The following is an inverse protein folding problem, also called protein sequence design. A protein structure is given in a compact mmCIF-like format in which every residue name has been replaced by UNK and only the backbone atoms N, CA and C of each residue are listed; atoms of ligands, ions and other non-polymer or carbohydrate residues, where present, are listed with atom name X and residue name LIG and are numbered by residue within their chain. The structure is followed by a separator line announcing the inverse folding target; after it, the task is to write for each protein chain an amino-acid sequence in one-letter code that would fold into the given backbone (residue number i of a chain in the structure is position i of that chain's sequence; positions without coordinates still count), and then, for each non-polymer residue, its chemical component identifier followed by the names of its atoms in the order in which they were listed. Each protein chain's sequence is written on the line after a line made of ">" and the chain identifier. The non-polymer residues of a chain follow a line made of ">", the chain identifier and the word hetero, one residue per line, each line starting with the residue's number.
data_IF_957020894656
#
_entry.id   IF_957020894656
#
_cell.length_a   1.000
_cell.length_b   1.000
_cell.length_c   1.000
_cell.angle_alpha   90.00
_cell.angle_beta   90.00
_cell.angle_gamma   90.00
#
_symmetry.space_group_name_H-M   'P 1'
#
loop_
_entity.id
_entity.type
_entity.pdbx_description
1 polymer ?
#
# COMPACT_ATOMS: atom_id res chain seq x y z
N UNK A 1 24.92 11.03 31.54
CA UNK A 1 24.27 10.07 30.60
C UNK A 1 25.01 10.15 29.49
N UNK A 2 25.68 9.26 29.28
CA UNK A 2 26.95 8.85 28.06
C UNK A 2 25.97 8.74 26.92
N UNK A 3 26.65 9.69 25.92
CA UNK A 3 26.25 9.52 24.73
C UNK A 3 26.84 8.04 23.98
N UNK A 4 25.44 7.45 23.69
CA UNK A 4 25.75 5.69 23.27
C UNK A 4 26.25 6.14 22.02
N UNK A 5 27.28 5.05 21.51
CA UNK A 5 27.91 4.93 20.53
C UNK A 5 26.89 5.28 19.22
N UNK A 6 27.43 5.79 18.43
CA UNK A 6 26.45 5.58 16.81
C UNK A 6 26.75 4.81 16.21
N UNK A 7 26.49 3.93 15.84
CA UNK A 7 26.45 2.75 14.94
C UNK A 7 26.80 3.38 13.26
N UNK A 8 27.70 3.35 12.99
CA UNK A 8 28.39 4.05 11.58
C UNK A 8 27.50 2.72 10.39
N UNK A 9 27.60 3.69 9.66
CA UNK A 9 27.49 3.57 8.47
C UNK A 9 28.20 3.17 7.45
N UNK A 10 28.13 2.23 6.51
CA UNK A 10 29.45 1.90 5.64
C UNK A 10 28.99 2.06 4.58
N UNK A 11 28.48 2.43 2.96
CA UNK A 11 28.32 1.55 2.08
C UNK A 11 28.97 1.00 1.02
N UNK A 12 28.81 -0.05 0.48
CA UNK A 12 29.52 -0.61 -0.52
C UNK A 12 29.25 0.12 -1.50
N UNK A 13 30.09 0.13 -2.89
CA UNK A 13 30.38 0.76 -3.86
C UNK A 13 28.96 0.77 -4.99
N UNK A 14 28.32 -0.62 -4.95
CA UNK A 14 27.09 -0.72 -5.33
C UNK A 14 25.63 -0.19 -4.79
N UNK A 15 26.18 0.29 -3.63
CA UNK A 15 24.83 0.76 -2.27
C UNK A 15 24.78 2.11 -2.74
N UNK A 16 25.76 2.62 -2.66
CA UNK A 16 26.42 4.13 -3.01
C UNK A 16 25.84 4.42 -4.20
N UNK A 17 26.26 3.74 -5.38
CA UNK A 17 26.18 4.23 -7.05
C UNK A 17 24.25 4.59 -6.88
N UNK A 18 23.67 3.19 -6.67
CA UNK A 18 22.34 3.16 -6.49
C UNK A 18 21.49 4.01 -5.68
N UNK A 19 22.30 4.41 -4.48
CA UNK A 19 21.54 5.61 -4.02
C UNK A 19 21.71 6.79 -4.20
N UNK A 20 23.01 7.20 -5.13
CA UNK A 20 22.90 8.27 -5.86
C UNK A 20 22.21 8.48 -7.28
N UNK A 21 22.22 7.21 -7.74
CA UNK A 21 21.07 7.15 -8.55
C UNK A 21 19.89 7.49 -8.31
N UNK A 22 19.11 6.70 -7.30
CA UNK A 22 17.72 7.42 -6.99
C UNK A 22 17.77 8.99 -6.52
N UNK A 23 18.92 9.43 -6.14
CA UNK A 23 18.55 10.92 -5.63
C UNK A 23 18.98 12.15 -6.98
N UNK A 24 19.61 11.05 -7.81
CA UNK A 24 19.92 12.12 -9.04
C UNK A 24 18.59 12.38 -10.00
N UNK A 25 18.15 10.76 -10.55
CA UNK A 25 17.29 10.57 -11.49
C UNK A 25 15.88 11.62 -11.39
N UNK A 26 15.18 11.93 -9.86
CA UNK A 26 13.95 12.71 -9.58
C UNK A 26 12.80 11.62 -9.78
N UNK A 27 12.82 10.69 -10.54
CA UNK A 27 11.35 9.82 -10.79
C UNK A 27 11.11 8.82 -9.62
N UNK A 28 11.68 8.78 -8.24
CA UNK A 28 11.44 7.94 -7.26
C UNK A 28 10.62 8.73 -6.46
N UNK A 29 9.36 8.26 -5.27
CA UNK A 29 8.71 8.70 -4.43
C UNK A 29 9.35 9.92 -3.38
N UNK A 30 9.25 11.10 -3.60
CA UNK A 30 9.89 12.22 -2.82
C UNK A 30 10.49 11.26 -1.29
N UNK A 31 9.67 10.99 -0.92
CA UNK A 31 10.08 10.04 0.43
C UNK A 31 11.25 8.98 -0.11
N UNK A 32 11.17 8.51 -0.62
CA UNK A 32 12.57 7.50 -1.14
C UNK A 32 14.14 8.36 -1.37
N UNK A 33 13.94 9.07 -2.43
CA UNK A 33 14.85 10.43 -2.98
C UNK A 33 15.41 10.61 -0.98
N UNK A 34 14.87 11.21 -0.39
CA UNK A 34 15.12 12.00 0.59
C UNK A 34 15.50 11.09 2.08
N UNK A 35 15.14 9.58 1.74
CA UNK A 35 16.02 8.43 2.33
C UNK A 35 17.59 8.32 1.75
N UNK A 36 17.50 8.36 0.49
CA UNK A 36 18.71 8.04 -0.33
C UNK A 36 19.73 9.11 -0.06
N UNK A 37 19.10 10.46 0.17
CA UNK A 37 20.26 11.35 0.39
C UNK A 37 20.61 11.18 2.43
N UNK A 38 19.84 11.44 3.04
CA UNK A 38 20.46 11.09 4.06
C UNK A 38 21.12 9.43 4.48
N UNK A 39 21.25 8.19 3.73
CA UNK A 39 21.89 7.40 3.72
C UNK A 39 23.32 7.61 3.20
N UNK A 40 23.18 8.35 1.99
CA UNK A 40 24.51 8.76 1.30
C UNK A 40 25.37 10.24 2.53
N UNK A 41 24.45 11.14 3.09
CA UNK A 41 25.08 11.63 3.73
C UNK A 41 25.63 10.86 5.33
N UNK A 42 24.99 9.65 6.15
CA UNK A 42 25.29 9.07 6.72
C UNK A 42 26.46 7.75 6.55
N UNK A 43 27.30 7.84 5.59
CA UNK A 43 28.55 7.19 4.92
C UNK A 43 29.43 7.53 5.28
N UNK A 44 30.22 6.65 6.21
CA UNK A 44 31.41 6.93 7.05
C UNK A 44 32.52 6.19 6.30
N UNK A 45 32.45 5.43 5.39
CA UNK A 45 33.46 4.55 4.79
C UNK A 45 34.04 4.77 3.67
N UNK A 46 35.40 4.02 2.96
CA UNK A 46 36.10 5.00 2.39
C UNK A 46 35.88 5.37 1.17
N UNK A 47 34.78 5.83 0.38
CA UNK A 47 33.97 6.82 -0.69
C UNK A 47 33.49 7.65 0.31
N UNK A 48 33.38 7.99 1.19
CA UNK A 48 32.59 9.53 2.11
C UNK A 48 33.33 10.64 1.86
N UNK A 49 33.02 11.60 1.36
CA UNK A 49 33.56 13.02 1.10
C UNK A 49 33.69 13.40 2.55
N UNK A 50 32.77 13.65 3.43
CA UNK A 50 32.90 14.32 4.82
C UNK A 50 31.94 13.30 5.89
N UNK A 51 32.37 13.34 6.77
CA UNK A 51 31.63 12.79 7.92
C UNK A 51 30.81 13.91 8.71
N UNK A 52 29.07 13.47 8.39
CA UNK A 52 28.32 14.06 8.74
C UNK A 52 27.63 13.67 10.39
N UNK A 53 27.06 14.41 11.18
CA UNK A 53 26.54 14.42 12.23
C UNK A 53 25.15 14.51 11.85
N UNK A 54 24.28 13.70 12.80
CA UNK A 54 22.97 13.99 12.58
C UNK A 54 21.69 15.04 12.81
N UNK A 55 23.04 16.24 13.35
CA UNK A 55 22.14 17.00 13.18
C UNK A 55 22.16 17.62 12.65
N UNK A 56 23.90 17.86 11.37
CA UNK A 56 24.26 17.89 10.65
C UNK A 56 23.38 18.54 9.03
N UNK A 57 23.13 16.44 9.36
CA UNK A 57 21.99 15.89 8.38
C UNK A 57 20.62 16.93 8.67
N UNK A 58 20.20 16.66 9.81
CA UNK A 58 18.90 17.09 9.83
C UNK A 58 18.74 18.48 9.41
N UNK A 59 19.56 19.10 9.70
CA UNK A 59 19.91 20.56 9.20
C UNK A 59 19.77 20.67 7.61
N UNK A 60 20.58 20.31 7.21
CA UNK A 60 21.03 20.38 5.56
C UNK A 60 19.41 19.90 5.03
N UNK A 61 19.06 18.87 5.45
CA UNK A 61 17.65 18.02 5.05
C UNK A 61 16.54 18.62 5.77
N UNK A 62 16.36 19.67 5.98
CA UNK A 62 15.34 20.07 6.99
C UNK A 62 14.80 18.81 7.42
N UNK A 63 15.30 17.82 8.18
CA UNK A 63 14.43 17.26 8.99
C UNK A 63 14.41 16.68 10.32
N UNK A 64 13.86 16.43 11.02
CA UNK A 64 13.93 16.23 12.22
C UNK A 64 15.08 15.14 12.50
N UNK A 65 15.92 15.23 13.70
CA UNK A 65 17.32 14.22 13.69
C UNK A 65 16.85 12.91 13.87
N UNK A 66 15.96 12.83 14.78
CA UNK A 66 15.52 11.44 14.67
C UNK A 66 14.67 10.30 14.08
N UNK A 67 14.42 11.38 12.38
CA UNK A 67 14.24 10.69 11.38
C UNK A 67 15.41 9.79 10.78
N UNK A 68 16.66 11.11 11.17
CA UNK A 68 18.00 10.57 10.22
C UNK A 68 18.63 8.97 11.24
N UNK A 69 18.53 9.44 12.50
CA UNK A 69 18.59 7.63 13.06
C UNK A 69 17.72 7.21 13.06
N UNK A 70 16.66 7.16 12.86
CA UNK A 70 15.90 5.76 12.31
C UNK A 70 15.48 4.96 11.39
N UNK A 71 16.46 5.97 10.15
CA UNK A 71 16.57 5.29 8.84
C UNK A 71 18.29 4.99 8.55
N UNK A 72 19.36 5.32 9.61
CA UNK A 72 20.38 4.21 10.28
C UNK A 72 20.07 3.85 10.53
N UNK A 73 19.78 3.16 11.41
CA UNK A 73 19.20 1.91 12.42
C UNK A 73 18.52 1.18 11.29
N UNK A 74 17.34 1.67 11.05
CA UNK A 74 16.42 0.33 9.67
C UNK A 74 17.69 0.00 8.76
N UNK A 75 18.53 1.23 8.24
CA UNK A 75 19.62 0.33 7.32
C UNK A 75 20.44 -0.73 8.07
N UNK A 76 21.06 -0.42 8.92
CA UNK A 76 21.77 -1.42 9.55
C UNK A 76 21.42 -2.62 10.21
N UNK A 77 20.10 -2.62 10.45
CA UNK A 77 19.48 -3.83 10.97
C UNK A 77 18.57 -4.68 9.91
N UNK A 78 18.02 -4.15 8.67
CA UNK A 78 17.19 -4.21 7.27
C UNK A 78 17.98 -4.55 5.95
N UNK A 79 18.86 -3.43 5.86
CA UNK A 79 19.59 -3.57 4.66
C UNK A 79 18.48 -2.24 4.11
N UNK A 80 19.48 -1.88 2.78
CA UNK A 80 18.94 -1.18 1.78
C UNK A 80 17.50 -1.03 1.80
N UNK A 81 17.00 -1.87 0.86
CA UNK A 81 15.35 -1.80 0.25
C UNK A 81 14.47 -1.31 1.14
N UNK A 82 14.81 -1.94 2.83
CA UNK A 82 13.47 -1.63 3.46
C UNK A 82 13.81 -0.18 4.34
N UNK A 83 14.86 0.20 4.51
CA UNK A 83 15.11 1.71 4.20
C UNK A 83 14.60 2.93 3.80
N UNK A 84 14.65 2.60 2.26
CA UNK A 84 14.00 3.48 1.48
C UNK A 84 12.53 3.08 1.10
N UNK A 85 12.30 1.92 1.06
CA UNK A 85 10.77 2.22 1.09
C UNK A 85 10.07 2.26 2.44
N UNK A 86 8.60 2.32 1.81
CA UNK A 86 7.60 2.52 2.74
C UNK A 86 7.05 0.86 3.51
N UNK A 87 7.34 0.87 4.74
CA UNK A 87 6.46 -0.56 4.94
C UNK A 87 5.47 -0.88 4.59
N UNK A 88 4.46 -1.40 4.10
CA UNK A 88 3.29 -1.46 3.68
C UNK A 88 2.57 -2.11 4.92
N UNK A 89 1.28 -1.88 5.09
CA UNK A 89 0.45 -2.51 6.04
C UNK A 89 -0.31 -3.16 5.55
N UNK A 90 -0.11 -4.24 6.64
CA UNK A 90 -0.33 -6.02 6.15
C UNK A 90 -1.94 -5.79 6.68
N UNK A 91 -2.55 -5.00 7.12
CA UNK A 91 -3.83 -4.81 7.69
C UNK A 91 -4.86 -3.62 7.45
N UNK A 92 -5.37 -3.05 6.50
CA UNK A 92 -6.16 -2.18 6.26
C UNK A 92 -6.76 -1.82 7.55
N UNK A 93 -6.63 -0.70 7.77
CA UNK A 93 -6.92 0.47 9.00
C UNK A 93 -8.44 0.50 9.27
N UNK A 94 -9.22 -0.18 8.62
CA UNK A 94 -10.78 -0.45 8.60
C UNK A 94 -10.99 -1.59 8.42
N UNK A 95 -11.68 -2.37 8.48
CA UNK A 95 -12.15 -4.08 8.18
C UNK A 95 -12.76 -3.55 6.50
N UNK A 96 -13.17 -4.33 5.91
CA UNK A 96 -14.16 -4.85 4.35
C UNK A 96 -15.15 -5.21 5.41
N UNK A 97 -16.36 -4.21 4.77
CA UNK A 97 -17.46 -4.28 4.74
C UNK A 97 -17.88 -5.27 4.31
N UNK A 98 -17.72 -5.88 3.58
CA UNK A 98 -17.99 -7.29 2.48
C UNK A 98 -16.94 -8.05 2.69
N UNK A 99 -16.63 -8.60 3.57
CA UNK A 99 -15.78 -10.16 3.60
C UNK A 99 -15.99 -10.92 2.86
N UNK A 100 -15.52 -12.25 2.58
CA UNK A 100 -15.71 -13.91 1.91
C UNK A 100 -16.83 -14.13 2.03
N UNK A 101 -17.22 -14.04 3.04
CA UNK A 101 -18.89 -14.52 3.53
C UNK A 101 -20.09 -14.14 2.30
N UNK A 102 -19.91 -12.99 2.81
CA UNK A 102 -20.71 -11.55 2.81
C UNK A 102 -20.65 -11.65 1.26
N UNK A 103 -19.67 -11.89 0.43
CA UNK A 103 -19.43 -11.13 -1.10
C UNK A 103 -20.12 -12.81 -1.67
N UNK A 104 -19.99 -14.08 -0.88
CA UNK A 104 -20.97 -15.46 -1.97
C UNK A 104 -22.04 -15.11 -1.67
N UNK A 105 -22.36 -14.49 -0.47
CA UNK A 105 -23.79 -14.42 -0.56
C UNK A 105 -24.96 -13.47 -1.51
N UNK A 106 -23.60 -12.18 -1.54
CA UNK A 106 -24.21 -11.19 -2.63
C UNK A 106 -24.12 -11.90 -4.24
N UNK A 107 -23.68 -13.01 -4.55
CA UNK A 107 -23.30 -13.82 -5.93
C UNK A 107 -24.14 -14.72 -5.87
N UNK A 108 -24.31 -15.34 -4.67
CA UNK A 108 -25.92 -16.57 -4.43
C UNK A 108 -27.13 -15.46 -4.95
N UNK A 109 -27.34 -14.21 -4.18
CA UNK A 109 -28.60 -13.65 -4.42
C UNK A 109 -28.49 -13.33 -5.58
N UNK A 110 -27.61 -12.76 -7.01
CA UNK A 110 -27.56 -12.28 -7.65
C UNK A 110 -27.54 -13.74 -9.31
N UNK A 111 -27.58 -14.90 -8.81
CA UNK A 111 -27.83 -16.13 -9.57
C UNK A 111 -29.21 -16.35 -9.56
N UNK A 112 -30.15 -15.72 -8.23
CA UNK A 112 -31.27 -16.27 -8.28
C UNK A 112 -32.19 -15.73 -8.93
N UNK A 113 -33.67 -16.25 -8.63
CA UNK A 113 -34.50 -15.06 -9.40
C UNK A 113 -34.61 -13.95 -9.03
N UNK A 114 -35.03 -12.94 -9.45
CA UNK A 114 -35.89 -11.75 -9.02
C UNK A 114 -36.78 -12.14 -8.46
N UNK A 115 -37.31 -10.65 -7.64
CA UNK A 115 -38.50 -10.48 -7.18
C UNK A 115 -39.90 -10.49 -7.89
N UNK A 116 -40.93 -11.13 -7.69
CA UNK A 116 -41.24 -11.14 -8.19
C UNK A 116 -42.36 -9.22 -9.29
N UNK A 117 -42.65 -9.09 -10.91
CA UNK A 117 -42.35 -8.46 -10.73
C UNK A 117 -41.20 -7.77 -11.43
N UNK A 118 -40.09 -7.94 -11.13
CA UNK A 118 -38.86 -7.90 -12.37
C UNK A 118 -38.38 -9.09 -13.06
N UNK A 119 -37.83 -8.40 -14.44
CA UNK A 119 -37.22 -9.60 -15.30
C UNK A 119 -35.88 -9.71 -14.95
N UNK A 120 -34.97 -8.70 -14.53
CA UNK A 120 -34.05 -8.26 -14.01
C UNK A 120 -32.87 -8.32 -12.39
N UNK A 121 -31.91 -8.61 -11.71
CA UNK A 121 -31.57 -7.73 -11.26
C UNK A 121 -30.57 -6.80 -11.67
N UNK A 122 -31.00 -5.64 -10.91
CA UNK A 122 -30.49 -4.27 -10.91
C UNK A 122 -29.29 -4.01 -9.50
N UNK A 123 -28.31 -3.31 -10.08
CA UNK A 123 -27.03 -2.89 -8.36
C UNK A 123 -28.39 -2.98 -7.46
N UNK A 124 -29.44 -1.85 -7.63
CA UNK A 124 -30.52 -1.03 -6.75
C UNK A 124 -30.79 -1.70 -6.03
N UNK A 125 -31.66 -2.69 -6.98
CA UNK A 125 -32.61 -3.96 -6.29
C UNK A 125 -32.21 -4.41 -5.62
N UNK A 126 -30.93 -5.18 -6.08
CA UNK A 126 -29.78 -5.86 -5.08
C UNK A 126 -29.63 -5.58 -4.30
N UNK A 127 -29.24 -4.46 -3.88
CA UNK A 127 -28.77 -3.40 -2.64
C UNK A 127 -29.96 -3.75 -1.80
N UNK A 128 -31.24 -3.14 -2.24
CA UNK A 128 -32.34 -3.36 -1.25
C UNK A 128 -32.34 -4.54 -0.73
N UNK A 129 -33.06 -5.38 -1.50
CA UNK A 129 -33.06 -7.04 -1.16
C UNK A 129 -32.12 -7.75 -0.23
N UNK A 130 -30.72 -6.94 -0.33
CA UNK A 130 -29.64 -7.43 0.83
C UNK A 130 -29.72 -6.45 2.19
N UNK A 131 -30.32 -5.89 2.60
CA UNK A 131 -30.93 -4.83 3.48
C UNK A 131 -31.71 -6.10 3.77
N UNK A 132 -32.88 -5.89 3.14
CA UNK A 132 -34.28 -6.67 3.37
C UNK A 132 -34.04 -7.78 4.86
N UNK A 133 -33.15 -8.72 3.96
CA UNK A 133 -33.03 -9.94 4.39
C UNK A 133 -32.35 -9.95 5.16
N UNK A 134 -31.26 -8.92 6.00
CA UNK A 134 -30.26 -8.47 6.62
C UNK A 134 -29.17 -9.41 6.60
N UNK A 135 -28.93 -10.02 5.25
CA UNK A 135 -27.41 -10.09 4.62
C UNK A 135 -26.64 -8.90 5.16
N UNK A 136 -26.28 -7.79 4.79
CA UNK A 136 -25.87 -6.74 5.09
C UNK A 136 -26.40 -5.92 5.44
N UNK A 137 -26.40 -5.11 6.50
CA UNK A 137 -27.35 -4.06 7.00
C UNK A 137 -27.25 -2.52 6.16
N UNK A 138 -25.58 -2.47 6.86
CA UNK A 138 -25.13 -1.51 6.19
C UNK A 138 -24.09 -1.69 4.59
N UNK A 139 -25.33 -1.60 3.36
CA UNK A 139 -23.96 -1.52 2.28
C UNK A 139 -24.44 -0.75 1.11
N UNK A 140 -23.91 0.13 0.20
CA UNK A 140 -24.25 0.98 -0.77
C UNK A 140 -24.01 -0.20 -2.21
N UNK A 141 -24.71 0.58 -2.87
CA UNK A 141 -24.75 0.07 -4.04
C UNK A 141 -23.40 0.01 -5.09
N UNK A 142 -22.04 0.99 -4.87
CA UNK A 142 -21.39 1.36 -5.66
C UNK A 142 -20.42 0.10 -4.88
N UNK A 143 -21.10 -0.66 -3.43
CA UNK A 143 -19.75 -1.37 -2.90
C UNK A 143 -20.43 -2.72 -3.48
N UNK A 144 -21.62 -3.02 -3.97
CA UNK A 144 -22.71 -4.20 -4.43
C UNK A 144 -21.68 -4.68 -5.81
N UNK A 145 -21.53 -3.32 -6.76
CA UNK A 145 -21.04 -3.04 -7.67
C UNK A 145 -19.47 -3.36 -8.03
N UNK A 146 -19.12 -3.04 -6.77
CA UNK A 146 -17.22 -3.35 -6.89
C UNK A 146 -17.24 -5.08 -6.50
N UNK A 147 -18.10 -5.03 -5.60
CA UNK A 147 -17.94 -6.65 -5.43
C UNK A 147 -17.80 -7.80 -6.50
N UNK A 148 -19.55 -7.57 -6.94
CA UNK A 148 -19.70 -7.80 -8.77
C UNK A 148 -18.59 -8.30 -9.44
N UNK A 149 -17.80 -6.76 -9.85
CA UNK A 149 -16.82 -6.85 -10.66
C UNK A 149 -16.21 -7.60 -10.15
N UNK A 150 -15.23 -7.43 -8.56
CA UNK A 150 -14.02 -8.20 -8.34
C UNK A 150 -14.02 -9.84 -8.79
N UNK A 151 -15.28 -10.28 -8.33
CA UNK A 151 -15.04 -11.74 -8.87
C UNK A 151 -15.93 -11.69 -9.89
N UNK A 152 -15.81 -10.79 -10.73
CA UNK A 152 -15.93 -10.78 -12.24
C UNK A 152 -17.95 -11.56 -12.80
N UNK A 153 -18.62 -11.03 -12.08
CA UNK A 153 -19.93 -11.21 -11.77
C UNK A 153 -20.75 -9.91 -12.72
N UNK A 154 -21.54 -10.12 -13.86
CA UNK A 154 -22.33 -9.65 -14.83
C UNK A 154 -23.56 -9.52 -14.39
N UNK A 155 -24.20 -8.47 -13.79
CA UNK A 155 -25.56 -8.59 -13.80
C UNK A 155 -26.40 -8.67 -15.51
N UNK A 156 -27.69 -9.25 -15.23
CA UNK A 156 -28.12 -9.22 -16.16
C UNK A 156 -27.74 -9.95 -17.57
N UNK A 157 -26.95 -11.06 -17.73
CA UNK A 157 -26.77 -12.42 -18.37
C UNK A 157 -27.28 -13.87 -18.11
N UNK A 158 -28.01 -14.48 -19.28
CA UNK A 158 -28.31 -15.91 -18.99
C UNK A 158 -27.24 -16.46 -18.77
N UNK A 159 -27.38 -17.56 -18.16
CA UNK A 159 -26.59 -18.84 -16.63
C UNK A 159 -25.55 -19.37 -17.69
N UNK A 160 -25.24 -19.15 -18.95
CA UNK A 160 -24.87 -19.85 -19.64
C UNK A 160 -22.95 -19.23 -19.96
N UNK A 161 -23.25 -17.79 -20.38
CA UNK A 161 -22.23 -17.21 -20.37
C UNK A 161 -21.37 -16.75 -19.80
N UNK A 162 -20.03 -17.09 -19.07
CA UNK A 162 -18.96 -16.77 -18.47
C UNK A 162 -18.12 -16.31 -19.87
N UNK A 163 -18.44 -15.16 -19.79
CA UNK A 163 -17.65 -14.48 -20.91
C UNK A 163 -16.37 -13.53 -20.22
N UNK A 164 -15.44 -13.69 -20.38
CA UNK A 164 -14.06 -13.03 -19.89
C UNK A 164 -13.79 -12.15 -21.11
N UNK A 165 -14.26 -10.99 -20.71
CA UNK A 165 -13.47 -9.97 -21.78
C UNK A 165 -12.34 -9.80 -21.39
N UNK A 166 -11.19 -9.93 -21.72
CA UNK A 166 -10.09 -9.14 -21.76
C UNK A 166 -10.10 -8.21 -22.12
N UNK A 167 -9.95 -7.09 -21.25
CA UNK A 167 -9.11 -5.67 -22.01
C UNK A 167 -8.49 -5.41 -21.04
#
# INVERSE_FOLDING_TARGET
>A
MGRGRRDKVNLTGEQRENLEQISRNGYAPAKKILHARILLMCDEGEQAKRKWTDEEIAEALEVHRNTVGRIRQRFLQKGEKPALERKLRKTPPTPAKVDGAAAAQIIALCCSEPPSGRAEWTIRLLTSELKQRQIITEISSPTVWRTLKKTNYALGKPKDTVFWNRI
#
